data_IF_556076696628
#
_entry.id   IF_556076696628
#
_cell.length_a   1.000
_cell.length_b   1.000
_cell.length_c   1.000
_cell.angle_alpha   90.00
_cell.angle_beta   90.00
_cell.angle_gamma   90.00
#
_symmetry.space_group_name_H-M   'P 1'
#
loop_
_entity.id
_entity.type
_entity.pdbx_description
1 polymer ?
#
# COMPACT_ATOMS: atom_id res chain seq x y z
N UNK A 1 -17.70 -21.50 28.92
CA UNK A 1 -16.85 -20.46 28.93
C UNK A 1 -16.44 -19.36 27.51
N UNK A 2 -17.24 -18.72 27.43
CA UNK A 2 -17.30 -18.03 26.54
C UNK A 2 -16.26 -16.75 26.11
N UNK A 3 -15.30 -16.60 25.76
CA UNK A 3 -13.92 -15.91 25.81
C UNK A 3 -13.79 -15.24 24.22
N UNK A 4 -14.20 -15.63 23.37
CA UNK A 4 -14.58 -14.83 22.25
C UNK A 4 -15.36 -14.05 21.51
N UNK A 5 -15.66 -13.27 21.92
CA UNK A 5 -17.12 -12.17 21.35
C UNK A 5 -15.60 -11.64 20.47
N UNK A 6 -15.98 -12.02 18.96
CA UNK A 6 -15.08 -11.55 18.12
C UNK A 6 -16.72 -10.13 18.41
N UNK A 7 -15.45 -8.83 18.43
CA UNK A 7 -15.85 -7.65 18.00
C UNK A 7 -15.55 -7.36 16.80
N UNK A 8 -16.40 -7.79 16.15
CA UNK A 8 -17.05 -7.65 15.02
C UNK A 8 -17.19 -6.57 14.83
N UNK A 9 -16.06 -5.66 14.83
CA UNK A 9 -16.27 -4.57 13.90
C UNK A 9 -16.34 -4.00 12.65
N UNK A 10 -18.12 -4.11 12.52
CA UNK A 10 -18.30 -3.59 11.26
C UNK A 10 -16.89 -2.95 10.58
N UNK A 11 -16.43 -3.08 9.55
CA UNK A 11 -15.20 -2.66 8.66
C UNK A 11 -15.38 -1.08 9.10
N UNK A 12 -13.93 -0.61 9.89
CA UNK A 12 -13.73 0.36 10.44
C UNK A 12 -12.89 1.14 9.38
N UNK A 13 -13.62 1.84 8.42
CA UNK A 13 -12.78 2.30 7.20
C UNK A 13 -11.71 3.19 8.30
N UNK A 14 -9.98 2.95 7.64
CA UNK A 14 -9.20 3.74 8.27
C UNK A 14 -9.56 5.34 8.23
N UNK A 15 -9.43 5.52 9.34
CA UNK A 15 -10.07 7.00 9.48
C UNK A 15 -8.82 7.93 10.07
N UNK A 16 -7.88 7.45 10.10
CA UNK A 16 -6.60 7.84 10.43
C UNK A 16 -5.55 7.77 9.60
N UNK A 17 -5.16 9.06 9.94
CA UNK A 17 -4.11 9.55 9.04
C UNK A 17 -2.77 9.58 9.82
N UNK A 18 -1.18 9.10 9.62
CA UNK A 18 -0.26 8.79 10.56
C UNK A 18 0.96 9.86 9.79
N UNK A 19 1.23 10.91 10.11
CA UNK A 19 2.41 11.41 9.22
C UNK A 19 3.60 11.18 10.30
N UNK A 20 4.67 10.98 9.45
CA UNK A 20 5.95 10.52 10.36
C UNK A 20 6.86 11.36 9.67
N UNK A 21 7.68 11.79 10.47
CA UNK A 21 9.20 12.57 10.05
C UNK A 21 10.27 11.49 9.36
N UNK A 22 10.46 11.52 8.56
CA UNK A 22 11.32 10.08 7.76
C UNK A 22 12.95 10.34 8.97
N UNK A 23 13.41 9.61 9.02
CA UNK A 23 14.89 9.81 9.70
C UNK A 23 15.94 10.34 9.63
N UNK A 24 16.54 11.25 10.05
CA UNK A 24 17.44 12.13 9.64
C UNK A 24 17.26 13.46 8.40
N UNK A 25 15.67 13.41 8.38
CA UNK A 25 15.03 14.90 8.02
C UNK A 25 15.26 15.91 9.53
N UNK A 26 15.98 16.85 8.95
CA UNK A 26 16.26 17.90 9.70
C UNK A 26 14.47 18.66 10.34
N UNK A 27 13.94 19.25 11.41
CA UNK A 27 12.95 20.01 11.57
C UNK A 27 13.08 20.82 10.67
N UNK A 28 11.55 20.47 10.53
CA UNK A 28 11.11 22.02 9.20
C UNK A 28 11.62 22.98 10.44
N UNK A 29 12.61 23.71 9.89
CA UNK A 29 12.85 25.25 10.89
C UNK A 29 12.75 26.55 10.07
N UNK A 30 12.56 26.08 8.90
CA UNK A 30 12.84 27.44 7.89
C UNK A 30 10.86 27.68 7.98
N UNK A 31 11.13 29.29 8.22
CA UNK A 31 9.57 29.60 8.27
C UNK A 31 9.26 29.56 6.99
N UNK A 32 9.81 29.65 5.67
CA UNK A 32 9.18 29.72 4.50
C UNK A 32 8.49 28.23 4.43
N UNK A 33 9.12 27.26 4.80
CA UNK A 33 8.57 25.64 4.40
C UNK A 33 7.41 25.84 5.54
N UNK A 34 7.56 26.15 6.97
CA UNK A 34 6.48 26.45 7.80
C UNK A 34 4.86 27.06 6.84
N UNK A 35 5.27 28.12 6.50
CA UNK A 35 4.37 29.07 5.62
C UNK A 35 3.81 28.36 4.19
N UNK A 36 4.08 27.18 4.21
CA UNK A 36 3.70 26.32 2.27
C UNK A 36 2.68 25.25 3.13
N UNK A 37 2.73 24.81 4.56
CA UNK A 37 1.38 24.03 5.06
C UNK A 37 0.42 24.51 4.91
N UNK A 38 -0.80 23.31 5.20
CA UNK A 38 -1.83 23.81 5.91
C UNK A 38 -2.07 24.44 7.02
N UNK A 39 -3.17 25.02 7.38
CA UNK A 39 -3.23 25.71 8.65
C UNK A 39 -3.51 24.98 9.40
N UNK A 40 -2.79 24.80 10.62
CA UNK A 40 -2.85 23.68 11.72
C UNK A 40 -2.07 22.56 11.82
N UNK A 41 -1.12 22.85 10.68
CA UNK A 41 -0.40 21.72 10.82
C UNK A 41 1.30 22.04 10.72
N UNK A 42 1.41 23.56 11.30
CA UNK A 42 2.70 24.15 11.92
C UNK A 42 3.37 23.39 12.85
N UNK A 43 2.72 22.84 13.82
CA UNK A 43 3.09 22.30 14.78
C UNK A 43 3.38 20.69 14.73
N UNK A 44 3.55 20.01 13.48
CA UNK A 44 3.72 18.72 13.55
C UNK A 44 5.32 18.14 13.99
N UNK A 45 5.11 16.91 14.52
CA UNK A 45 6.40 16.46 15.52
C UNK A 45 6.49 15.07 14.76
N UNK A 46 7.30 14.55 15.54
CA UNK A 46 8.21 13.10 14.70
C UNK A 46 6.91 12.22 14.27
N UNK A 47 5.66 12.17 14.83
CA UNK A 47 4.52 11.15 14.77
C UNK A 47 3.14 12.07 14.73
N UNK A 48 2.25 12.07 13.72
CA UNK A 48 1.07 12.84 13.98
C UNK A 48 0.16 12.09 13.90
N UNK A 49 -0.94 11.59 14.60
CA UNK A 49 -1.95 10.99 14.54
C UNK A 49 -3.19 11.93 13.99
N UNK A 50 -3.88 11.39 12.55
CA UNK A 50 -4.99 12.85 12.47
C UNK A 50 -6.21 11.68 12.65
N UNK A 51 -7.34 11.94 13.08
CA UNK A 51 -8.47 11.37 12.35
C UNK A 51 -9.55 12.39 11.79
N UNK A 52 -10.38 11.48 11.05
CA UNK A 52 -10.71 12.51 9.81
C UNK A 52 -12.57 12.29 10.18
N UNK A 53 -13.13 13.20 10.61
CA UNK A 53 -14.82 12.72 10.66
C UNK A 53 -15.34 13.48 9.02
N UNK A 54 -16.10 12.71 8.39
CA UNK A 54 -17.07 13.49 7.22
C UNK A 54 -18.13 14.05 7.40
N UNK A 55 -18.99 14.74 6.77
CA UNK A 55 -20.12 15.46 6.86
C UNK A 55 -21.16 14.61 7.78
N UNK A 56 -21.19 13.04 7.50
CA UNK A 56 -21.92 12.57 7.77
C UNK A 56 -21.82 11.75 9.25
N UNK A 57 -20.24 11.65 9.71
CA UNK A 57 -19.47 11.77 10.61
C UNK A 57 -19.39 12.93 12.01
N UNK A 58 -19.91 12.66 12.86
CA UNK A 58 -20.07 13.77 13.92
C UNK A 58 -18.21 13.50 14.67
N UNK A 59 -18.03 14.84 14.78
CA UNK A 59 -16.68 14.74 16.15
C UNK A 59 -17.48 14.86 17.02
N UNK A 60 -17.07 14.07 18.13
CA UNK A 60 -18.22 13.72 19.00
C UNK A 60 -16.71 13.26 20.67
N UNK A 61 -17.31 13.27 21.60
CA UNK A 61 -16.07 12.68 22.64
C UNK A 61 -16.05 11.17 22.17
N UNK A 62 -16.75 10.40 21.74
CA UNK A 62 -16.52 8.99 21.13
C UNK A 62 -15.18 9.07 20.33
N UNK A 63 -15.52 9.82 19.22
CA UNK A 63 -14.35 10.38 18.43
C UNK A 63 -13.05 10.73 18.59
N UNK A 64 -13.61 11.37 19.96
CA UNK A 64 -12.02 12.18 20.34
C UNK A 64 -10.87 10.80 21.24
N UNK A 65 -12.19 9.64 22.18
CA UNK A 65 -12.00 8.75 22.73
C UNK A 65 -11.23 7.55 21.52
N UNK A 66 -11.68 7.14 20.39
CA UNK A 66 -11.13 6.53 19.38
C UNK A 66 -10.01 7.22 18.67
N UNK A 67 -9.31 8.46 18.36
CA UNK A 67 -8.61 9.25 18.27
C UNK A 67 -7.39 8.96 19.63
N UNK A 68 -7.28 8.55 20.44
CA UNK A 68 -6.59 8.54 21.68
C UNK A 68 -5.95 6.66 21.54
N UNK A 69 -7.21 5.93 21.71
CA UNK A 69 -7.17 4.68 21.34
C UNK A 69 -6.16 4.02 20.17
N UNK A 70 -6.55 4.57 19.35
CA UNK A 70 -5.54 4.58 17.93
C UNK A 70 -3.93 4.89 18.21
N UNK A 71 -3.66 6.32 18.90
CA UNK A 71 -2.79 6.78 19.46
C UNK A 71 -1.46 6.28 20.07
N UNK A 72 -2.89 5.64 21.19
CA UNK A 72 -1.86 4.48 22.10
C UNK A 72 -1.57 3.45 21.72
N UNK A 73 -2.03 3.14 20.79
CA UNK A 73 -2.17 1.30 19.91
C UNK A 73 -0.69 2.19 18.67
N UNK A 74 -0.38 2.91 18.59
CA UNK A 74 0.56 2.85 17.25
C UNK A 74 1.96 3.64 18.02
N UNK A 75 1.33 4.29 19.29
CA UNK A 75 2.62 4.38 19.71
C UNK A 75 3.52 3.15 20.72
N UNK A 76 2.57 2.09 20.73
CA UNK A 76 3.32 0.76 21.09
C UNK A 76 4.35 0.70 20.10
N UNK A 77 3.54 0.27 18.65
CA UNK A 77 3.86 -0.03 17.38
C UNK A 77 5.44 0.46 17.44
N UNK A 78 5.28 1.91 17.16
CA UNK A 78 6.62 3.02 16.60
C UNK A 78 7.11 2.70 17.70
N UNK A 79 7.33 2.63 18.91
CA UNK A 79 8.08 2.15 20.16
C UNK A 79 9.12 1.23 20.00
N UNK A 80 8.21 0.15 19.83
CA UNK A 80 8.66 -1.30 18.56
C UNK A 80 9.59 -1.00 17.82
N UNK A 81 9.54 -0.81 17.09
CA UNK A 81 9.61 -0.66 15.81
C UNK A 81 11.13 0.28 15.96
N UNK A 82 11.04 1.21 17.09
CA UNK A 82 12.02 2.30 17.24
C UNK A 82 13.58 1.59 18.49
N UNK A 83 13.08 0.35 19.13
CA UNK A 83 14.12 0.31 20.02
C UNK A 83 13.97 -1.47 19.24
N UNK A 84 13.55 -2.04 18.63
CA UNK A 84 13.53 -3.46 18.07
C UNK A 84 14.62 -3.66 17.21
N UNK A 85 15.52 -2.04 16.43
CA UNK A 85 16.36 -2.34 15.31
C UNK A 85 18.04 -3.25 16.13
N UNK A 86 18.65 -3.82 15.40
CA UNK A 86 19.96 -4.54 16.04
C UNK A 86 20.63 -3.79 16.74
N UNK A 87 21.47 -3.89 17.86
CA UNK A 87 22.22 -2.35 18.57
C UNK A 87 23.48 -2.63 17.78
N UNK A 88 23.92 -1.37 17.09
CA UNK A 88 25.01 -1.56 16.28
C UNK A 88 26.26 -1.64 16.83
N UNK A 89 26.59 -2.25 18.00
CA UNK A 89 27.52 -2.77 18.24
C UNK A 89 27.55 -3.72 20.26
N UNK A 90 26.57 -4.75 19.54
CA UNK A 90 26.44 -5.60 20.91
C UNK A 90 27.27 -7.00 20.56
N UNK A 91 28.36 -7.69 21.74
CA UNK A 91 28.97 -8.60 21.02
C UNK A 91 27.39 -9.54 21.80
N UNK A 92 27.40 -10.62 21.10
CA UNK A 92 26.12 -11.35 20.80
C UNK A 92 26.30 -12.02 22.19
N UNK A 93 24.74 -11.51 22.99
CA UNK A 93 24.02 -11.83 23.68
C UNK A 93 22.98 -12.81 23.63
N UNK A 94 22.96 -14.20 24.53
CA UNK A 94 22.47 -14.60 24.75
C UNK A 94 20.99 -14.70 24.70
N UNK A 95 19.77 -15.59 23.92
CA UNK A 95 18.51 -15.22 23.51
C UNK A 95 17.65 -15.74 24.49
N UNK A 96 17.68 -15.66 25.54
CA UNK A 96 16.84 -15.88 26.64
C UNK A 96 16.77 -15.32 27.45
N UNK A 97 16.39 -14.07 27.67
CA UNK A 97 15.54 -13.27 27.99
C UNK A 97 14.62 -11.58 27.31
N UNK A 98 13.68 -11.70 27.81
CA UNK A 98 12.21 -10.85 27.01
C UNK A 98 13.07 -9.81 27.05
N UNK A 99 13.47 -9.10 26.58
CA UNK A 99 14.05 -7.74 26.08
C UNK A 99 13.62 -6.86 27.01
N UNK A 100 13.91 -5.86 27.50
CA UNK A 100 14.00 -4.94 28.67
C UNK A 100 13.14 -3.75 27.56
N UNK A 101 14.19 -3.71 26.03
CA UNK A 101 13.37 -3.21 24.50
C UNK A 101 11.87 -2.79 24.87
N UNK A 102 11.33 -4.18 25.22
CA UNK A 102 9.45 -4.21 24.71
C UNK A 102 9.30 -2.86 25.86
N UNK A 103 9.62 -2.68 27.32
CA UNK A 103 9.10 -1.88 27.96
C UNK A 103 9.30 -0.30 27.72
N UNK A 104 10.09 0.22 26.50
CA UNK A 104 10.60 1.23 26.71
C UNK A 104 9.21 1.86 25.55
N UNK A 105 9.01 3.20 26.05
CA UNK A 105 8.27 3.88 25.17
C UNK A 105 8.44 5.15 24.43
N UNK A 106 8.37 5.62 23.54
CA UNK A 106 8.54 6.72 22.56
C UNK A 106 8.04 7.97 23.51
N UNK A 107 8.61 9.11 23.99
CA UNK A 107 8.12 10.19 24.80
C UNK A 107 6.96 10.59 24.33
N UNK A 108 6.22 10.92 24.99
CA UNK A 108 4.83 11.34 24.62
C UNK A 108 4.81 12.59 23.70
N UNK A 109 5.49 13.78 23.59
CA UNK A 109 6.22 15.30 23.45
C UNK A 109 6.84 14.38 21.72
N UNK A 110 7.27 13.42 21.49
CA UNK A 110 7.24 13.08 20.17
C UNK A 110 5.48 13.01 19.31
N UNK A 111 4.85 13.33 19.77
CA UNK A 111 3.04 12.54 19.04
C UNK A 111 2.17 14.23 19.35
N UNK A 112 2.12 14.20 18.36
CA UNK A 112 0.80 15.35 17.97
C UNK A 112 -0.42 14.77 17.53
N UNK A 113 -1.66 14.95 17.95
CA UNK A 113 -3.10 14.34 17.83
C UNK A 113 -3.92 15.47 17.17
N UNK A 114 -4.56 14.99 15.95
CA UNK A 114 -5.20 15.80 15.38
C UNK A 114 -7.12 15.14 15.05
N UNK A 115 -8.14 16.19 15.34
CA UNK A 115 -8.80 15.54 15.06
C UNK A 115 -9.45 16.35 14.16
N UNK A 116 -9.89 15.82 12.92
CA UNK A 116 -10.42 16.92 11.30
C UNK A 116 -11.67 16.68 11.20
N UNK A 117 -12.80 17.74 10.80
CA UNK A 117 -13.99 17.52 10.76
C UNK A 117 -13.96 18.39 9.82
N UNK A 118 -15.15 18.19 8.90
CA UNK A 118 -15.78 19.10 7.97
C UNK A 118 -16.63 20.31 8.82
N UNK A 119 -17.26 19.90 9.93
CA UNK A 119 -18.42 21.01 10.19
C UNK A 119 -18.07 21.12 11.48
N UNK A 120 -18.20 22.00 12.24
CA UNK A 120 -18.53 22.44 13.87
C UNK A 120 -19.12 21.64 14.71
N UNK A 121 -18.12 20.99 15.37
CA UNK A 121 -18.38 20.24 16.43
C UNK A 121 -18.69 20.81 17.56
N UNK A 122 -20.26 21.17 17.34
CA UNK A 122 -21.08 22.54 18.76
C UNK A 122 -21.37 21.34 19.62
N UNK A 123 -21.48 20.05 19.75
CA UNK A 123 -21.45 19.22 21.09
C UNK A 123 -20.30 18.94 21.64
N UNK A 124 -19.54 19.08 20.77
CA UNK A 124 -18.02 18.26 21.82
C UNK A 124 -17.70 19.92 22.65
N UNK A 125 -17.65 20.93 21.69
CA UNK A 125 -17.56 21.99 22.22
C UNK A 125 -17.71 22.71 23.57
N UNK A 126 -19.84 22.19 23.18
CA UNK A 126 -20.12 22.31 24.71
C UNK A 126 -20.38 21.73 25.89
N UNK A 127 -19.18 20.46 25.62
CA UNK A 127 -18.69 19.55 26.83
C UNK A 127 -17.53 20.00 27.51
N UNK A 128 -16.80 20.78 26.97
CA UNK A 128 -15.50 20.84 27.22
C UNK A 128 -15.60 22.12 28.67
N UNK A 129 -14.68 21.72 29.58
CA UNK A 129 -14.28 22.63 30.65
C UNK A 129 -14.08 23.73 30.07
N UNK A 130 -14.69 24.84 31.17
CA UNK A 130 -13.80 26.24 31.14
C UNK A 130 -12.46 26.25 30.85
N UNK A 131 -11.92 27.17 29.63
CA UNK A 131 -10.53 27.04 29.34
C UNK A 131 -10.24 26.00 28.91
N UNK A 132 -10.71 24.74 28.51
CA UNK A 132 -10.29 23.49 27.88
C UNK A 132 -9.55 23.96 26.42
N UNK A 133 -10.84 24.96 25.94
CA UNK A 133 -10.32 25.71 24.23
C UNK A 133 -8.89 26.73 24.42
N UNK A 134 -8.47 26.32 23.46
CA UNK A 134 -7.09 27.41 23.23
C UNK A 134 -7.58 28.10 21.94
N UNK A 135 -7.68 28.98 21.58
CA UNK A 135 -7.71 29.76 20.08
C UNK A 135 -6.32 29.46 19.38
N UNK A 136 -6.08 29.53 18.03
CA UNK A 136 -4.99 29.48 17.39
C UNK A 136 -4.36 30.53 16.90
N UNK A 137 -3.45 30.83 15.96
CA UNK A 137 -3.13 31.90 14.98
C UNK A 137 -4.53 31.43 13.74
N UNK A 138 -5.05 30.10 13.50
CA UNK A 138 -5.13 30.50 12.11
C UNK A 138 -7.19 29.87 12.63
N UNK A 139 -7.88 30.83 11.89
CA UNK A 139 -9.45 30.35 11.94
C UNK A 139 -10.24 28.78 11.83
N UNK A 140 -10.68 28.35 12.55
CA UNK A 140 -11.23 26.89 12.14
C UNK A 140 -10.26 26.06 13.06
N UNK A 141 -9.24 26.45 13.57
CA UNK A 141 -8.08 25.88 14.71
C UNK A 141 -8.37 25.80 15.78
N UNK A 142 -8.14 24.71 16.49
CA UNK A 142 -8.66 24.82 17.96
C UNK A 142 -7.59 23.59 18.75
N UNK A 143 -6.59 24.13 19.79
CA UNK A 143 -6.14 23.19 20.91
C UNK A 143 -7.24 23.14 21.85
N UNK A 144 -7.57 22.14 21.92
CA UNK A 144 -8.30 21.10 23.14
C UNK A 144 -7.83 20.46 24.42
N UNK A 145 -7.95 20.84 25.56
CA UNK A 145 -7.28 19.98 26.56
C UNK A 145 -8.19 18.81 26.39
N UNK A 146 -8.23 17.81 26.09
CA UNK A 146 -8.81 15.97 26.40
C UNK A 146 -8.10 15.49 27.56
N UNK A 147 -9.01 15.31 28.41
CA UNK A 147 -8.12 14.93 29.97
C UNK A 147 -6.43 15.10 30.12
N UNK A 148 -6.26 14.40 29.96
CA UNK A 148 -4.46 14.32 30.18
C UNK A 148 -4.22 15.04 28.90
N UNK A 149 -4.66 15.46 27.44
CA UNK A 149 -3.80 15.13 26.42
C UNK A 149 -4.30 16.58 25.62
N UNK A 150 -3.19 17.34 24.83
CA UNK A 150 -3.86 18.62 24.01
C UNK A 150 -3.95 17.64 22.45
N UNK A 151 -4.80 18.01 22.21
CA UNK A 151 -5.39 17.46 20.79
C UNK A 151 -6.06 18.79 19.85
N UNK A 152 -5.71 18.83 18.59
CA UNK A 152 -5.68 20.19 17.73
C UNK A 152 -7.43 19.45 16.98
N UNK A 153 -7.76 20.50 16.67
CA UNK A 153 -9.60 20.36 15.98
C UNK A 153 -9.40 21.54 15.12
N UNK A 154 -9.60 20.71 13.84
CA UNK A 154 -8.96 21.57 12.74
C UNK A 154 -10.77 21.06 11.66
N UNK A 155 -11.77 22.57 12.10
CA UNK A 155 -12.37 22.53 11.08
C UNK A 155 -12.53 23.11 9.57
N UNK A 156 -13.07 22.28 8.69
CA UNK A 156 -12.79 22.52 7.45
C UNK A 156 -13.17 23.58 6.87
N UNK A 157 -14.53 23.54 7.16
CA UNK A 157 -15.65 24.44 6.38
C UNK A 157 -15.22 25.74 7.43
N UNK A 158 -14.61 25.95 8.07
CA UNK A 158 -13.91 26.81 9.04
C UNK A 158 -12.96 28.00 8.80
N UNK A 159 -11.73 26.96 8.05
CA UNK A 159 -10.54 27.82 7.29
C UNK A 159 -10.44 28.43 6.70
N UNK A 160 -9.73 29.51 6.68
CA UNK A 160 -9.29 30.30 5.72
C UNK A 160 -9.46 29.97 4.12
N UNK A 161 -9.78 30.68 3.08
CA UNK A 161 -9.65 29.85 1.54
C UNK A 161 -8.17 30.74 1.34
N UNK A 162 -7.49 29.57 1.03
CA UNK A 162 -5.95 30.31 0.95
C UNK A 162 -5.44 29.64 0.23
N UNK A 163 -4.67 29.14 -0.81
CA UNK A 163 -4.26 28.20 -1.73
C UNK A 163 -3.34 27.15 -0.63
N UNK A 164 -2.60 27.45 0.30
CA UNK A 164 -1.97 26.62 1.32
C UNK A 164 -2.58 25.66 1.54
N UNK A 165 -4.37 26.26 1.82
CA UNK A 165 -5.14 25.35 2.39
C UNK A 165 -6.08 24.25 1.05
N UNK A 166 -5.68 24.33 0.22
CA UNK A 166 -5.89 23.31 -1.46
C UNK A 166 -6.72 22.03 -0.58
N UNK A 167 -4.89 21.11 -0.03
CA UNK A 167 -5.39 19.98 0.88
C UNK A 167 -6.84 20.13 1.36
N UNK A 168 -6.73 20.52 2.38
CA UNK A 168 -8.06 20.80 3.21
C UNK A 168 -9.23 20.65 2.57
N UNK A 169 -9.04 22.26 1.65
CA UNK A 169 -10.66 22.13 0.98
C UNK A 169 -11.29 20.73 -0.02
N UNK A 170 -10.30 20.33 -0.24
CA UNK A 170 -10.86 18.81 -1.03
C UNK A 170 -11.54 18.25 -0.63
N UNK A 171 -11.25 18.24 0.93
CA UNK A 171 -12.29 16.90 2.51
C UNK A 171 -13.48 17.77 2.56
N UNK A 172 -13.38 19.04 2.51
CA UNK A 172 -14.81 20.17 3.05
C UNK A 172 -15.95 19.69 2.50
N UNK A 173 -16.91 20.11 3.08
CA UNK A 173 -18.15 19.44 2.81
C UNK A 173 -19.43 20.44 2.22
N UNK A 174 -18.22 21.76 1.87
CA UNK A 174 -18.87 22.86 0.83
C UNK A 174 -18.87 22.76 -0.60
N UNK A 175 -19.40 22.74 -1.33
CA UNK A 175 -19.06 22.33 -2.96
C UNK A 175 -18.60 23.36 -3.16
N UNK A 176 -18.65 24.78 -3.13
CA UNK A 176 -17.11 26.09 -3.33
C UNK A 176 -16.04 25.92 -2.53
N UNK A 177 -16.05 25.88 -1.38
CA UNK A 177 -14.74 25.16 -0.82
C UNK A 177 -14.31 23.87 -1.77
N UNK A 178 -14.99 22.48 -2.25
CA UNK A 178 -14.34 21.61 -3.06
C UNK A 178 -13.68 21.85 -4.20
N UNK A 179 -14.36 22.85 -4.84
CA UNK A 179 -13.73 23.35 -5.85
C UNK A 179 -12.62 24.50 -6.08
N UNK A 180 -13.02 25.35 -4.90
CA UNK A 180 -11.86 26.05 -4.53
C UNK A 180 -10.54 25.39 -4.58
N UNK A 181 -10.59 23.90 -3.48
CA UNK A 181 -9.43 22.98 -3.51
C UNK A 181 -9.17 22.69 -5.15
N UNK A 182 -9.83 21.76 -5.70
CA UNK A 182 -9.69 21.60 -7.01
C UNK A 182 -8.80 22.26 -8.03
N UNK A 183 -9.47 23.81 -8.08
CA UNK A 183 -8.43 24.80 -8.47
C UNK A 183 -6.89 25.06 -8.48
N UNK A 184 -6.83 24.76 -6.92
CA UNK A 184 -5.39 25.08 -6.37
C UNK A 184 -4.64 24.43 -5.47
N UNK A 185 -5.35 23.24 -5.71
CA UNK A 185 -4.52 22.00 -5.12
C UNK A 185 -3.50 21.53 -6.63
N UNK A 186 -2.22 21.69 -5.51
CA UNK A 186 -1.09 21.10 -6.81
C UNK A 186 -0.33 19.55 -6.84
N UNK A 187 -1.26 18.89 -7.33
CA UNK A 187 -0.41 17.11 -6.69
C UNK A 187 0.87 16.92 -7.23
N UNK A 188 1.54 16.25 -6.12
CA UNK A 188 2.86 16.38 -6.42
C UNK A 188 3.35 14.53 -6.67
N UNK A 189 2.37 13.52 -6.55
CA UNK A 189 2.56 12.14 -7.44
C UNK A 189 1.53 11.83 -8.06
N UNK A 190 1.37 10.75 -8.72
CA UNK A 190 0.47 10.39 -9.69
C UNK A 190 -1.18 10.14 -8.44
N UNK A 191 -0.36 9.35 -6.88
CA UNK A 191 -1.84 8.87 -6.42
C UNK A 191 -2.72 10.86 -5.87
N UNK A 192 -1.64 11.89 -5.91
CA UNK A 192 -2.16 13.00 -5.33
C UNK A 192 -2.99 13.40 -7.09
N UNK A 193 -2.72 13.40 -7.67
CA UNK A 193 -3.61 13.42 -9.34
C UNK A 193 -4.80 12.46 -9.15
N UNK A 194 -4.78 10.75 -9.45
CA UNK A 194 -5.97 10.43 -8.73
C UNK A 194 -6.92 10.74 -7.78
N UNK A 195 -6.59 11.10 -6.56
CA UNK A 195 -7.28 11.45 -5.60
C UNK A 195 -8.23 12.92 -6.23
N UNK A 196 -7.47 13.83 -6.82
CA UNK A 196 -8.15 14.84 -7.41
C UNK A 196 -8.95 14.60 -8.31
N UNK A 197 -9.10 13.66 -9.08
CA UNK A 197 -9.75 13.22 -10.15
C UNK A 197 -11.02 12.39 -9.76
N UNK A 198 -10.69 11.64 -8.97
CA UNK A 198 -12.06 11.09 -7.99
C UNK A 198 -12.74 11.55 -7.32
N UNK A 199 -11.82 13.05 -6.66
CA UNK A 199 -13.11 14.21 -5.62
C UNK A 199 -13.76 14.74 -6.89
N UNK A 200 -13.65 15.28 -7.73
CA UNK A 200 -14.18 15.79 -8.99
C UNK A 200 -15.10 15.06 -9.71
N UNK A 201 -14.79 13.30 -9.76
CA UNK A 201 -15.94 12.75 -10.58
C UNK A 201 -17.18 12.09 -9.21
N UNK A 202 -16.58 12.57 -8.12
CA UNK A 202 -17.66 12.08 -7.08
C UNK A 202 -18.42 13.61 -6.71
N UNK A 203 -18.29 14.34 -6.94
CA UNK A 203 -18.52 15.87 -6.84
C UNK A 203 -19.38 16.07 -8.30
N UNK A 204 -19.14 15.40 -9.32
CA UNK A 204 -19.49 15.82 -11.09
C UNK A 204 -19.20 17.26 -10.83
N UNK A 205 -17.71 17.61 -10.98
CA UNK A 205 -17.19 18.92 -11.23
C UNK A 205 -15.82 18.80 -12.38
N UNK A 206 -16.12 19.78 -13.04
CA UNK A 206 -15.33 19.38 -14.50
C UNK A 206 -13.92 19.75 -13.91
N UNK A 207 -12.71 19.51 -14.45
CA UNK A 207 -11.13 19.63 -13.69
C UNK A 207 -10.66 21.28 -15.13
N UNK A 208 -10.28 22.37 -14.22
CA UNK A 208 -10.21 23.44 -15.90
C UNK A 208 -8.87 23.18 -16.01
N UNK A 209 -7.91 22.29 -15.81
CA UNK A 209 -6.61 21.70 -16.58
C UNK A 209 -6.53 20.44 -17.14
N UNK A 210 -7.59 19.73 -17.15
CA UNK A 210 -7.36 18.38 -17.50
C UNK A 210 -7.20 18.07 -18.75
N UNK A 211 -5.78 17.55 -19.80
CA UNK A 211 -5.64 16.62 -20.34
C UNK A 211 -5.48 15.35 -20.00
N UNK A 212 -5.84 15.01 -18.38
CA UNK A 212 -5.41 13.56 -18.24
C UNK A 212 -6.88 12.74 -18.37
N UNK A 213 -6.97 12.19 -19.07
CA UNK A 213 -8.00 10.99 -19.68
C UNK A 213 -8.05 9.93 -18.78
N UNK A 214 -9.20 8.86 -18.57
CA UNK A 214 -9.04 7.64 -17.67
C UNK A 214 -8.12 6.60 -18.24
N UNK A 215 -7.57 6.78 -19.54
CA UNK A 215 -6.53 5.91 -20.06
C UNK A 215 -5.60 6.36 -19.54
N UNK A 216 -5.31 7.78 -19.26
CA UNK A 216 -3.82 8.42 -18.43
C UNK A 216 -4.16 8.08 -17.32
N UNK A 217 -4.77 7.74 -16.22
CA UNK A 217 -5.01 7.02 -15.18
C UNK A 217 -4.93 5.30 -15.02
N UNK A 218 -5.17 4.94 -15.83
CA UNK A 218 -5.27 3.49 -15.63
C UNK A 218 -3.74 2.92 -16.18
N UNK A 219 -3.44 3.96 -16.85
CA UNK A 219 -1.67 4.13 -17.32
C UNK A 219 -0.79 3.97 -16.09
N UNK A 220 -1.07 5.34 -15.48
CA UNK A 220 -0.53 5.62 -13.89
C UNK A 220 -1.21 4.51 -13.15
N UNK A 221 -1.79 4.08 -12.27
CA UNK A 221 -2.34 3.23 -11.87
C UNK A 221 -1.58 1.85 -12.07
N UNK A 222 -1.46 1.21 -13.25
CA UNK A 222 -0.65 0.71 -13.78
C UNK A 222 0.94 0.50 -13.33
N UNK A 223 1.35 1.75 -13.89
CA UNK A 223 2.99 1.91 -13.38
C UNK A 223 3.02 1.66 -11.64
N UNK A 224 2.08 2.43 -11.07
CA UNK A 224 2.43 2.00 -9.39
C UNK A 224 2.19 0.90 -9.20
N UNK A 225 1.32 0.45 -9.60
CA UNK A 225 1.44 -1.33 -8.90
C UNK A 225 2.90 -2.09 -9.13
N UNK A 226 2.87 -1.98 -10.17
CA UNK A 226 4.46 -2.29 -11.07
C UNK A 226 5.19 -1.90 -10.13
N UNK A 227 5.60 -0.55 -9.71
CA UNK A 227 6.69 0.07 -9.23
C UNK A 227 6.64 -0.56 -7.72
N UNK A 228 4.77 -0.93 -6.90
CA UNK A 228 5.07 -1.26 -5.58
C UNK A 228 5.58 -2.97 -5.86
N UNK A 229 5.38 -3.92 -6.98
CA UNK A 229 5.37 -4.77 -6.91
C UNK A 229 7.25 -5.23 -7.12
N UNK A 230 7.93 -4.02 -7.68
CA UNK A 230 9.34 -4.10 -7.86
C UNK A 230 9.83 -4.05 -6.63
N UNK A 231 8.94 -3.02 -5.60
CA UNK A 231 9.83 -2.86 -4.47
C UNK A 231 9.21 -3.92 -3.33
N UNK A 232 8.39 -5.21 -3.66
CA UNK A 232 8.56 -5.85 -2.80
C UNK A 232 10.06 -6.70 -2.97
N UNK A 233 10.05 -7.58 -1.70
CA UNK A 233 10.84 -8.78 -1.64
C UNK A 233 10.71 -9.89 -2.41
N UNK A 234 11.73 -10.76 -3.05
CA UNK A 234 11.59 -11.94 -3.58
C UNK A 234 10.58 -12.48 -3.34
N UNK A 235 10.43 -13.14 -1.75
CA UNK A 235 9.62 -13.96 -1.18
C UNK A 235 7.65 -13.53 -1.43
N UNK A 236 8.02 -11.97 -1.05
CA UNK A 236 6.83 -11.77 -0.91
C UNK A 236 6.17 -11.38 -2.73
N UNK A 237 6.97 -11.40 -3.72
CA UNK A 237 7.00 -11.48 -4.93
C UNK A 237 6.70 -12.51 -5.41
N UNK A 238 7.32 -13.51 -5.04
CA UNK A 238 7.01 -14.75 -5.74
C UNK A 238 5.78 -15.09 -4.87
N UNK A 239 5.44 -14.94 -3.44
CA UNK A 239 3.90 -15.37 -2.55
C UNK A 239 2.55 -14.76 -3.29
N UNK A 240 2.84 -13.76 -3.79
CA UNK A 240 1.83 -12.94 -4.44
C UNK A 240 1.38 -13.26 -6.30
N UNK A 241 2.53 -14.04 -6.74
CA UNK A 241 2.33 -14.86 -7.74
C UNK A 241 1.51 -15.92 -7.47
N UNK A 242 2.30 -16.66 -6.67
CA UNK A 242 1.51 -17.96 -6.35
C UNK A 242 -0.05 -18.10 -6.24
N UNK A 243 -0.51 -16.85 -5.59
CA UNK A 243 -1.38 -16.77 -5.32
C UNK A 243 -2.69 -16.28 -6.60
N UNK A 244 -2.09 -16.02 -7.70
CA UNK A 244 -2.60 -15.77 -8.94
C UNK A 244 -3.21 -17.25 -9.51
N UNK A 245 -3.68 -17.20 -10.26
CA UNK A 245 -4.49 -18.23 -11.52
C UNK A 245 -3.38 -18.55 -12.06
N UNK A 246 -2.74 -20.00 -12.67
CA UNK A 246 -1.54 -20.31 -13.52
C UNK A 246 -1.80 -19.72 -15.21
N UNK A 247 -3.41 -19.66 -15.34
CA UNK A 247 -3.59 -19.15 -16.73
C UNK A 247 -3.15 -17.59 -16.68
N UNK A 248 -3.56 -16.85 -15.79
CA UNK A 248 -3.35 -15.47 -15.72
C UNK A 248 -2.20 -15.17 -15.35
N UNK A 249 -1.01 -16.04 -15.03
CA UNK A 249 0.78 -15.92 -14.84
C UNK A 249 0.91 -16.38 -16.57
N UNK A 250 0.73 -16.82 -17.15
CA UNK A 250 0.90 -17.29 -18.37
C UNK A 250 0.07 -16.19 -19.56
N UNK A 251 -0.96 -15.65 -19.28
CA UNK A 251 -1.52 -15.09 -20.16
C UNK A 251 -0.80 -14.05 -20.54
N UNK A 252 -0.30 -13.53 -22.23
CA UNK A 252 0.51 -12.85 -22.68
C UNK A 252 2.02 -13.13 -23.22
N UNK A 253 1.93 -14.75 -22.57
CA UNK A 253 3.37 -15.01 -22.67
C UNK A 253 3.30 -15.97 -24.25
N UNK A 254 4.12 -15.60 -25.03
CA UNK A 254 4.14 -16.43 -25.94
C UNK A 254 5.32 -18.10 -25.89
N UNK A 255 4.97 -18.92 -26.79
CA UNK A 255 5.50 -20.41 -26.57
C UNK A 255 6.82 -20.31 -26.25
N UNK A 256 7.79 -19.95 -26.93
CA UNK A 256 8.93 -19.38 -26.63
C UNK A 256 9.69 -19.05 -24.92
N UNK A 257 8.39 -17.14 -24.72
CA UNK A 257 8.46 -16.94 -23.28
C UNK A 257 7.83 -18.04 -22.28
N UNK A 258 7.42 -18.68 -22.22
CA UNK A 258 6.54 -19.90 -21.78
C UNK A 258 8.07 -21.06 -21.44
N UNK A 259 8.40 -21.39 -21.84
CA UNK A 259 9.22 -22.16 -22.24
C UNK A 259 10.68 -21.93 -21.59
N UNK A 260 10.95 -20.75 -21.48
CA UNK A 260 12.30 -19.83 -21.19
C UNK A 260 12.58 -20.30 -19.40
N UNK A 261 13.77 -21.23 -19.39
CA UNK A 261 14.02 -21.77 -18.19
C UNK A 261 13.33 -22.86 -18.01
N UNK A 262 13.11 -23.37 -18.40
CA UNK A 262 12.91 -25.04 -18.78
C UNK A 262 13.42 -25.62 -18.99
N UNK A 263 14.21 -26.62 -18.38
CA UNK A 263 15.28 -28.06 -18.80
C UNK A 263 14.50 -28.59 -19.96
N UNK A 264 14.53 -28.57 -20.79
CA UNK A 264 14.57 -29.45 -21.93
C UNK A 264 14.56 -30.93 -21.44
N UNK A 265 15.58 -31.11 -21.28
CA UNK A 265 15.63 -33.05 -20.67
C UNK A 265 14.42 -33.23 -19.57
N UNK A 266 14.67 -32.41 -18.58
CA UNK A 266 13.48 -32.43 -17.90
C UNK A 266 12.02 -32.80 -18.09
N UNK A 267 12.07 -32.28 -18.82
CA UNK A 267 10.40 -31.90 -19.66
C UNK A 267 10.43 -33.38 -21.12
N UNK A 268 11.38 -33.74 -21.44
CA UNK A 268 11.35 -35.18 -21.94
C UNK A 268 11.01 -36.31 -21.46
N UNK A 269 12.22 -36.28 -19.83
CA UNK A 269 11.89 -37.33 -18.93
C UNK A 269 10.37 -37.51 -18.46
N UNK A 270 9.67 -36.53 -18.46
CA UNK A 270 8.45 -36.74 -17.79
C UNK A 270 7.30 -37.28 -18.91
N UNK A 271 7.43 -36.51 -20.16
CA UNK A 271 6.69 -37.28 -21.34
C UNK A 271 6.86 -38.81 -21.67
N UNK A 272 5.64 -39.63 -21.59
CA UNK A 272 5.46 -40.98 -22.01
C UNK A 272 6.50 -41.29 -23.30
N UNK A 273 6.33 -42.28 -23.32
CA UNK A 273 7.44 -42.70 -24.60
C UNK A 273 6.83 -42.51 -25.80
N UNK A 274 5.21 -42.42 -26.35
CA UNK A 274 4.85 -41.98 -26.90
C UNK A 274 4.37 -40.71 -27.36
N UNK A 275 4.47 -40.29 -26.20
CA UNK A 275 4.35 -37.97 -26.26
C UNK A 275 5.44 -38.17 -26.91
N UNK A 276 6.72 -38.48 -26.54
CA UNK A 276 7.92 -38.03 -27.45
C UNK A 276 8.48 -37.90 -28.90
N UNK A 277 7.43 -39.26 -29.12
CA UNK A 277 7.72 -39.31 -30.85
C UNK A 277 6.61 -38.96 -31.45
N UNK A 278 5.55 -38.08 -30.94
CA UNK A 278 4.36 -37.36 -31.33
C UNK A 278 4.95 -35.99 -31.82
N UNK A 279 4.26 -35.96 -33.51
CA UNK A 279 4.99 -35.26 -34.01
C UNK A 279 6.47 -35.76 -35.08
N UNK A 280 6.67 -36.52 -34.71
CA UNK A 280 8.05 -36.55 -35.36
C UNK A 280 7.98 -37.08 -36.35
N UNK A 281 8.63 -37.33 -37.60
CA UNK A 281 8.11 -37.63 -39.01
C UNK A 281 9.16 -39.34 -38.82
N UNK A 282 9.11 -40.00 -38.88
CA UNK A 282 9.45 -41.74 -38.88
C UNK A 282 10.81 -41.80 -39.58
N UNK A 283 10.49 -41.24 -40.79
CA UNK A 283 11.62 -41.57 -42.16
C UNK A 283 12.89 -40.51 -41.59
N UNK A 284 12.81 -39.15 -41.24
CA UNK A 284 13.44 -37.91 -40.46
C UNK A 284 14.14 -38.88 -39.14
N UNK A 285 13.66 -39.64 -38.33
CA UNK A 285 14.24 -39.83 -37.22
C UNK A 285 15.36 -41.50 -37.85
N UNK A 286 14.80 -42.25 -39.19
CA UNK A 286 15.34 -43.29 -39.32
C UNK A 286 16.81 -43.06 -40.20
N UNK A 287 16.60 -41.75 -40.93
CA UNK A 287 17.57 -41.05 -42.00
C UNK A 287 19.00 -40.85 -40.86
N UNK A 288 18.36 -40.41 -39.64
CA UNK A 288 19.65 -39.84 -39.06
C UNK A 288 20.45 -40.97 -37.94
N UNK A 289 19.74 -42.08 -37.75
CA UNK A 289 20.30 -43.07 -36.98
C UNK A 289 21.14 -43.92 -37.94
N UNK A 290 21.85 -44.18 -37.78
CA UNK A 290 23.46 -44.74 -38.28
C UNK A 290 22.86 -46.19 -38.73
N UNK A 291 23.40 -46.83 -39.35
CA UNK A 291 22.48 -48.65 -40.37
C UNK A 291 22.75 -49.54 -38.67
N UNK A 292 23.79 -49.56 -37.88
CA UNK A 292 23.91 -50.56 -36.77
C UNK A 292 22.87 -50.37 -35.85
N UNK A 293 22.50 -49.09 -35.47
CA UNK A 293 21.59 -48.56 -34.26
C UNK A 293 19.85 -48.53 -35.51
N UNK A 294 19.81 -48.51 -36.37
CA UNK A 294 18.72 -49.02 -36.76
C UNK A 294 18.18 -50.70 -37.26
N UNK A 295 19.18 -50.83 -36.72
CA UNK A 295 18.79 -52.89 -36.67
C UNK A 295 18.98 -52.92 -35.46
N UNK A 296 19.10 -52.27 -34.40
CA UNK A 296 19.49 -52.86 -32.81
C UNK A 296 17.75 -52.97 -32.39
N UNK A 297 18.09 -54.21 -31.83
CA UNK A 297 16.61 -54.48 -31.21
C UNK A 297 15.87 -55.44 -32.19
N UNK A 298 16.33 -55.49 -33.68
CA UNK A 298 15.23 -56.20 -34.31
C UNK A 298 16.23 -58.06 -34.31
N UNK A 299 15.07 -58.39 -34.52
CA UNK A 299 15.33 -60.19 -34.38
C UNK A 299 16.09 -60.66 -35.78
N UNK A 300 17.49 -61.03 -35.49
CA UNK A 300 18.08 -61.41 -36.81
C UNK A 300 17.37 -62.40 -37.94
N UNK A 301 16.65 -63.13 -37.36
CA UNK A 301 15.52 -64.21 -38.10
C UNK A 301 14.67 -63.67 -38.91
N UNK A 302 13.82 -62.82 -38.45
CA UNK A 302 13.27 -62.21 -38.94
C UNK A 302 13.61 -60.80 -39.65
N UNK A 303 14.62 -60.80 -39.41
CA UNK A 303 15.46 -59.34 -40.64
C UNK A 303 15.70 -60.39 -42.27
N UNK A 304 16.49 -61.78 -41.58
CA UNK A 304 16.54 -62.48 -42.66
C UNK A 304 15.63 -63.14 -43.51
N UNK A 305 14.61 -63.43 -42.90
CA UNK A 305 13.23 -63.87 -43.54
C UNK A 305 12.51 -62.67 -44.69
N UNK A 306 12.38 -61.93 -43.99
CA UNK A 306 12.22 -60.30 -44.81
C UNK A 306 12.85 -59.67 -46.20
N UNK A 307 15.04 -60.21 -45.62
CA UNK A 307 15.53 -60.24 -47.12
C UNK A 307 15.34 -60.85 -47.99
N UNK A 308 15.13 -62.63 -47.46
CA UNK A 308 14.53 -63.81 -48.56
C UNK A 308 13.46 -63.24 -49.50
N UNK A 309 12.07 -62.80 -48.44
CA UNK A 309 11.08 -62.46 -49.23
C UNK A 309 11.11 -61.74 -50.18
N UNK A 310 12.12 -60.45 -50.19
CA UNK A 310 12.39 -58.82 -50.73
C UNK A 310 13.54 -59.51 -51.90
N UNK A 311 13.77 -60.50 -51.90
CA UNK A 311 15.00 -60.96 -52.86
C UNK A 311 16.00 -60.11 -53.23
N UNK A 312 16.36 -59.58 -52.19
CA UNK A 312 17.89 -59.13 -51.36
C UNK A 312 18.71 -59.92 -50.58
#
# INVERSE_FOLDING_TARGET
MELEKELALKSQRLDVLIIERLPGAAAVTDAAALAELPDGLENLTAHNVLSFKSKQEALDGWAMEELIGHYVTYRKLASIQAFSGPPANAPSADPAEPSAAAERLLPEAAFRLYAVATRHPTKLFSQLAPGAQHPTAWPGVYDLDWGSRRIRVIVLNALTKHPRNAPWELFASRLDRIRYGLAHYRPRNATAHLLRFHLANIHQLELPDMAYTLDDFKLETYRMLIDDFHALSLEDRQALLERMDVADRLRGLDTEERLRGLDAEEILRRLDPQERLRGLDPEEILRRLDPEERLRGLDPEQVKAWLKRTGH
#
